data_IF_227096308946
#
_entry.id   IF_227096308946
#
_cell.length_a   1.000
_cell.length_b   1.000
_cell.length_c   1.000
_cell.angle_alpha   90.00
_cell.angle_beta   90.00
_cell.angle_gamma   90.00
#
_symmetry.space_group_name_H-M   'P 1'
#
loop_
_entity.id
_entity.type
_entity.pdbx_description
1 polymer ?
#
# COMPACT_ATOMS: atom_id res chain seq x y z
N UNK A 1 7.51 7.60 -10.32
CA UNK A 1 7.03 8.99 -10.51
C UNK A 1 5.67 9.42 -10.03
N UNK A 2 5.95 10.43 -9.22
CA UNK A 2 4.87 11.40 -8.51
C UNK A 2 3.79 12.04 -10.07
N UNK A 3 2.38 12.06 -9.70
CA UNK A 3 1.61 12.76 -10.29
C UNK A 3 1.64 14.34 -9.79
N UNK A 4 1.61 14.90 -10.99
CA UNK A 4 1.42 16.97 -11.11
C UNK A 4 0.31 16.65 -9.71
N UNK A 5 0.97 18.23 -8.92
CA UNK A 5 0.03 18.05 -7.73
C UNK A 5 -0.69 19.01 -8.16
N UNK A 6 -1.13 19.83 -9.42
CA UNK A 6 -2.26 20.48 -9.75
C UNK A 6 -3.32 19.80 -9.99
N UNK A 7 -3.29 18.90 -10.11
CA UNK A 7 -3.94 17.09 -10.38
C UNK A 7 -4.62 16.35 -8.95
N UNK A 8 -4.20 16.66 -7.96
CA UNK A 8 -4.81 15.78 -6.71
C UNK A 8 -4.29 14.59 -6.34
N UNK A 9 -4.61 14.02 -5.74
CA UNK A 9 -3.95 12.44 -5.50
C UNK A 9 -4.65 11.97 -6.27
N UNK A 10 -4.13 10.57 -6.62
CA UNK A 10 -5.11 9.55 -7.23
C UNK A 10 -5.64 8.48 -6.09
N UNK A 11 -6.28 8.05 -6.14
CA UNK A 11 -7.11 6.92 -5.82
C UNK A 11 -8.23 6.04 -6.55
N UNK A 12 -8.18 4.60 -6.20
CA UNK A 12 -8.76 4.05 -7.07
C UNK A 12 -10.34 4.28 -6.56
N UNK A 13 -11.21 4.38 -7.31
CA UNK A 13 -12.73 4.86 -6.55
C UNK A 13 -13.37 3.06 -5.66
N UNK A 14 -13.06 2.27 -6.00
CA UNK A 14 -13.45 1.14 -5.48
C UNK A 14 -12.74 0.79 -3.78
N UNK A 15 -10.98 1.83 -4.03
CA UNK A 15 -10.45 1.44 -2.67
C UNK A 15 -11.16 2.58 -2.08
N UNK A 16 -11.41 3.63 -2.79
CA UNK A 16 -12.37 5.02 -1.83
C UNK A 16 -13.53 4.46 -1.13
N UNK A 17 -14.33 3.81 -2.01
CA UNK A 17 -15.57 3.43 -1.25
C UNK A 17 -15.37 2.24 -0.04
N UNK A 18 -14.21 1.58 -0.24
CA UNK A 18 -14.03 0.64 1.11
C UNK A 18 -13.34 1.34 2.12
N UNK A 19 -12.51 2.61 1.82
CA UNK A 19 -11.65 3.53 3.22
C UNK A 19 -13.36 4.23 3.58
N UNK A 20 -14.32 4.65 2.94
CA UNK A 20 -15.28 5.33 3.69
C UNK A 20 -16.46 4.35 4.26
N UNK A 21 -16.58 3.48 4.02
CA UNK A 21 -17.26 2.13 4.72
C UNK A 21 -16.65 1.80 5.68
N UNK A 22 -15.02 1.54 5.72
CA UNK A 22 -14.29 1.33 7.04
C UNK A 22 -14.23 2.37 7.89
N UNK A 23 -14.33 3.84 7.47
CA UNK A 23 -14.23 4.54 8.49
C UNK A 23 -15.71 4.75 9.06
N UNK A 24 -16.72 4.45 8.25
CA UNK A 24 -17.96 5.22 8.57
C UNK A 24 -18.54 3.99 9.92
N UNK A 25 -18.03 2.43 9.89
CA UNK A 25 -18.10 1.43 10.19
C UNK A 25 -17.01 1.19 11.72
N UNK A 26 -16.19 2.12 11.90
CA UNK A 26 -15.28 2.32 12.91
C UNK A 26 -14.91 0.66 12.53
N UNK A 27 -14.46 -0.19 11.60
CA UNK A 27 -14.00 -1.03 11.73
C UNK A 27 -12.44 -1.46 11.41
N UNK A 28 -11.85 -1.84 12.27
CA UNK A 28 -9.99 -2.04 11.84
C UNK A 28 -9.88 -3.78 10.68
N UNK A 29 -10.42 -3.83 10.43
CA UNK A 29 -10.22 -5.31 9.13
C UNK A 29 -9.78 -5.12 8.13
N UNK A 30 -8.72 -5.80 7.55
CA UNK A 30 -7.94 -5.39 7.05
C UNK A 30 -8.38 -5.57 5.24
N UNK A 31 -8.17 -4.40 4.39
CA UNK A 31 -8.93 -4.33 3.25
C UNK A 31 -7.95 -4.90 2.24
N UNK A 32 -8.62 -5.21 1.26
CA UNK A 32 -7.96 -6.26 0.37
C UNK A 32 -7.79 -5.05 -1.01
N UNK A 33 -7.13 -5.36 -1.48
CA UNK A 33 -6.69 -4.22 -2.95
C UNK A 33 -5.96 -4.88 -3.72
N UNK A 34 -5.99 -4.69 -4.59
CA UNK A 34 -4.76 -4.89 -5.99
C UNK A 34 -4.30 -3.09 -6.22
N UNK A 35 -4.98 -2.55 -6.07
CA UNK A 35 -4.25 -0.77 -6.26
C UNK A 35 -3.30 -0.62 -5.64
N UNK A 36 -1.87 -0.77 -6.52
CA UNK A 36 -0.64 -0.52 -6.21
C UNK A 36 -0.60 0.93 -6.34
N UNK A 37 -1.32 1.52 -7.16
CA UNK A 37 -0.79 2.96 -7.99
C UNK A 37 -1.52 3.96 -6.75
N UNK A 38 -2.47 3.42 -5.98
CA UNK A 38 -3.32 4.49 -5.16
C UNK A 38 -2.55 5.35 -4.40
N UNK A 39 -2.57 6.16 -3.91
CA UNK A 39 -1.41 7.17 -3.03
C UNK A 39 -2.31 7.29 -1.68
N UNK A 40 -1.66 7.02 -0.47
CA UNK A 40 -2.18 7.26 0.78
C UNK A 40 -2.58 8.74 1.36
N UNK A 41 -4.22 8.69 1.26
CA UNK A 41 -4.91 9.60 1.85
C UNK A 41 -5.18 9.72 3.54
N UNK A 42 -5.00 10.66 4.12
CA UNK A 42 -5.12 10.68 5.99
C UNK A 42 -6.43 10.44 5.88
N UNK A 43 -7.49 9.95 5.67
CA UNK A 43 -8.68 8.90 5.51
C UNK A 43 -8.19 7.45 5.87
N UNK A 44 -7.10 7.20 5.45
CA UNK A 44 -6.84 5.97 5.32
C UNK A 44 -5.44 5.78 7.19
N UNK A 45 -5.13 6.66 7.33
CA UNK A 45 -4.53 6.45 8.71
C UNK A 45 -5.33 5.99 9.86
N UNK A 46 -4.53 4.78 9.51
CA UNK A 46 -4.94 3.69 11.29
C UNK A 46 -5.87 2.20 10.67
N UNK A 47 -5.62 2.38 9.23
CA UNK A 47 -6.18 1.24 8.81
C UNK A 47 -5.13 0.32 8.41
N UNK A 48 -6.06 -0.80 7.89
CA UNK A 48 -4.49 -2.34 7.34
C UNK A 48 -4.94 -2.35 6.12
N UNK A 49 -4.14 -1.95 5.25
CA UNK A 49 -4.28 -2.26 3.80
C UNK A 49 -3.34 -3.70 3.17
N UNK A 50 -4.34 -4.48 2.25
CA UNK A 50 -3.69 -5.20 2.27
C UNK A 50 -3.39 -5.69 1.11
N UNK A 51 -1.65 -5.33 0.59
CA UNK A 51 -1.70 -4.85 -0.67
C UNK A 51 -1.35 -6.08 -1.82
N UNK A 52 -1.64 -6.38 -2.91
CA UNK A 52 -1.39 -7.11 -3.99
C UNK A 52 0.32 -6.77 -4.11
N UNK A 53 1.05 -8.23 -3.88
CA UNK A 53 2.77 -8.05 -4.57
C UNK A 53 2.92 -8.59 -5.90
N UNK A 54 1.82 -9.40 -6.20
CA UNK A 54 1.90 -10.14 -7.45
C UNK A 54 1.72 -11.48 -6.86
N UNK A 55 1.43 -12.59 -5.68
CA UNK A 55 1.91 -13.36 -5.04
C UNK A 55 0.67 -13.90 -3.95
N UNK A 56 0.84 -12.21 -3.18
CA UNK A 56 0.53 -13.04 -1.95
C UNK A 56 0.12 -11.03 -1.62
N UNK A 57 -1.71 -10.88 -0.67
CA UNK A 57 -1.72 -9.52 0.11
C UNK A 57 -0.71 -9.45 1.33
N UNK A 58 -0.11 -8.40 1.12
CA UNK A 58 1.11 -7.77 2.31
C UNK A 58 0.03 -6.53 3.13
N UNK A 59 0.06 -7.39 4.38
CA UNK A 59 -0.62 -6.23 5.44
C UNK A 59 0.16 -4.90 5.51
N UNK A 60 -0.13 -4.40 4.97
CA UNK A 60 0.49 -2.68 5.60
C UNK A 60 -0.70 -2.14 6.33
N UNK A 61 0.32 -1.51 7.51
CA UNK A 61 -0.48 -1.04 8.40
C UNK A 61 -0.07 1.04 8.52
N UNK A 62 -1.53 1.78 8.30
CA UNK A 62 -0.82 3.39 7.55
C UNK A 62 -0.76 4.11 8.86
N UNK A 63 0.54 4.86 8.87
CA UNK A 63 1.27 5.61 9.49
C UNK A 63 0.57 6.67 8.84
N UNK A 64 0.64 8.22 9.75
CA UNK A 64 0.69 9.11 8.82
C UNK A 64 2.15 9.81 8.23
N UNK A 65 2.85 9.09 8.27
CA UNK A 65 4.10 9.64 7.78
C UNK A 65 4.38 9.14 5.85
N UNK A 66 3.09 8.21 6.18
CA UNK A 66 3.11 7.37 5.29
C UNK A 66 1.87 8.20 3.96
N UNK A 67 1.37 9.38 4.42
CA UNK A 67 0.79 10.14 3.47
C UNK A 67 1.17 10.40 2.41
N UNK A 68 1.06 10.83 1.29
CA UNK A 68 1.57 11.10 -0.22
C UNK A 68 2.22 10.12 -1.04
N UNK A 69 2.52 9.09 0.08
CA UNK A 69 3.38 8.11 -0.47
C UNK A 69 2.23 6.71 -1.20
N UNK A 70 2.67 6.39 -2.65
CA UNK A 70 1.82 5.29 -2.91
C UNK A 70 2.00 4.07 -2.43
N UNK A 71 0.70 3.18 -2.51
CA UNK A 71 0.10 1.85 -1.53
C UNK A 71 1.81 0.78 -1.84
N UNK A 72 1.98 0.97 -3.43
CA UNK A 72 2.57 0.23 -4.12
C UNK A 72 4.80 -0.02 -3.36
N UNK A 73 4.65 1.10 -2.99
CA UNK A 73 5.93 1.10 -2.17
C UNK A 73 6.18 0.41 -1.04
N UNK A 74 4.93 0.18 -0.37
CA UNK A 74 5.52 -0.59 0.83
C UNK A 74 4.97 -2.29 0.77
N UNK A 75 5.12 -2.40 -0.51
CA UNK A 75 4.64 -4.16 -0.94
C UNK A 75 5.49 -4.05 -2.02
N UNK A 76 6.63 -4.93 -1.58
CA UNK A 76 8.10 -5.52 -2.66
C UNK A 76 7.36 -6.35 -3.24
N UNK A 77 7.74 -6.55 -4.71
CA UNK A 77 7.26 -7.39 -5.78
C UNK A 77 8.06 -8.42 -6.09
N UNK A 78 9.85 -8.21 -5.76
CA UNK A 78 10.67 -9.14 -5.83
C UNK A 78 11.52 -9.18 -4.62
N UNK A 79 11.88 -10.26 -4.45
CA UNK A 79 12.97 -11.02 -3.48
C UNK A 79 14.43 -10.69 -4.23
N UNK A 80 15.03 -9.59 -3.83
CA UNK A 80 16.22 -9.89 -4.46
C UNK A 80 17.28 -10.31 -3.18
N UNK A 81 18.11 -11.47 -3.35
CA UNK A 81 18.74 -12.25 -2.22
C UNK A 81 19.74 -11.82 -2.57
N UNK A 82 20.81 -10.30 -3.20
CA UNK A 82 21.86 -10.08 -3.25
C UNK A 82 22.38 -10.84 -4.94
N UNK A 83 23.36 -10.58 -5.12
CA UNK A 83 24.58 -11.31 -6.17
C UNK A 83 25.16 -12.93 -5.64
N UNK A 84 24.88 -13.78 -6.35
CA UNK A 84 25.33 -15.03 -5.83
C UNK A 84 27.08 -15.04 -6.36
N UNK A 85 27.65 -13.83 -5.54
CA UNK A 85 29.16 -14.72 -5.11
C UNK A 85 29.28 -15.25 -3.81
N UNK A 86 30.05 -16.52 -4.38
CA UNK A 86 30.55 -17.22 -3.50
C UNK A 86 29.26 -17.82 -1.85
N UNK A 87 28.49 -18.38 -2.09
CA UNK A 87 27.45 -19.27 -0.28
C UNK A 87 28.34 -20.48 -0.68
N UNK A 88 29.76 -20.56 -0.49
CA UNK A 88 30.32 -21.39 0.26
C UNK A 88 31.28 -20.45 1.10
N UNK A 89 31.10 -21.58 2.68
CA UNK A 89 31.43 -20.52 4.11
C UNK A 89 30.88 -19.83 4.68
N UNK A 90 29.95 -20.48 5.09
CA UNK A 90 29.92 -21.30 6.96
C UNK A 90 28.67 -21.81 7.48
#
# INVERSE_FOLDING_TARGET
MPRSVRKGPFIDLHLAKKVDAAHAAGSKRPIKTWSRRSMIVPDMIGLTIAVHNGRQHVPVYVTENMVGHKLGEFAPTRTFKGHAADKKAK
#
